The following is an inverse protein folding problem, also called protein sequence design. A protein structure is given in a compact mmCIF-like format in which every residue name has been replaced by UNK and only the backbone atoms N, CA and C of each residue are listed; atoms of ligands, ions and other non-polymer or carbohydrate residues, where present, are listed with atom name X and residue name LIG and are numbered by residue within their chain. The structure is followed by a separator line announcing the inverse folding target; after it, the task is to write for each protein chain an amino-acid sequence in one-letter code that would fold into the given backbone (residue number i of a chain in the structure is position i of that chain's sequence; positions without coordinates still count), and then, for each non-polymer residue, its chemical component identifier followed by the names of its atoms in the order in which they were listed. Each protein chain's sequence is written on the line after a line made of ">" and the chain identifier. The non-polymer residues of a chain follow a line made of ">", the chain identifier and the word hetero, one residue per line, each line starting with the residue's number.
data_IF_115860313513
#
_entry.id   IF_115860313513
#
_cell.length_a   1.000
_cell.length_b   1.000
_cell.length_c   1.000
_cell.angle_alpha   90.00
_cell.angle_beta   90.00
_cell.angle_gamma   90.00
#
_symmetry.space_group_name_H-M   'P 1'
#
loop_
_entity.id
_entity.type
_entity.pdbx_description
1 polymer ?
#
# COMPACT_ATOMS: atom_id res chain seq x y z
N UNK A 1 33.60 -53.75 58.83
CA UNK A 1 31.37 -53.30 58.48
C UNK A 1 31.31 -52.19 58.28
N UNK A 2 31.79 -51.61 57.00
CA UNK A 2 31.58 -50.48 56.78
C UNK A 2 30.41 -49.69 55.82
N UNK A 3 29.44 -49.53 56.19
CA UNK A 3 28.39 -49.17 55.21
C UNK A 3 28.34 -47.47 55.44
N UNK A 4 29.40 -47.14 53.58
CA UNK A 4 28.64 -45.86 53.46
C UNK A 4 27.54 -45.32 52.85
N UNK A 5 27.09 -44.13 53.40
CA UNK A 5 26.04 -43.51 53.02
C UNK A 5 26.99 -42.50 52.24
N UNK A 6 25.92 -42.33 50.83
CA UNK A 6 26.68 -41.26 49.50
C UNK A 6 25.00 -40.68 49.74
N UNK A 7 25.59 -39.68 50.23
CA UNK A 7 24.27 -38.39 50.06
C UNK A 7 24.17 -38.21 48.19
N UNK A 8 22.97 -37.61 48.18
CA UNK A 8 22.35 -37.19 46.87
C UNK A 8 22.31 -35.95 46.34
N UNK A 9 23.92 -35.35 45.84
CA UNK A 9 23.53 -33.88 46.30
C UNK A 9 23.43 -33.51 44.38
N UNK A 10 23.05 -34.70 43.78
CA UNK A 10 22.95 -34.22 42.26
C UNK A 10 21.36 -33.82 41.32
N UNK A 11 20.35 -33.84 42.70
CA UNK A 11 19.17 -33.28 42.48
C UNK A 11 18.51 -32.08 42.74
N UNK A 12 18.88 -30.97 43.21
CA UNK A 12 18.63 -29.86 43.90
C UNK A 12 18.90 -28.62 42.81
N UNK A 13 20.09 -28.75 41.89
CA UNK A 13 20.64 -27.95 41.12
C UNK A 13 19.81 -27.81 39.78
N UNK A 14 19.13 -28.78 39.27
CA UNK A 14 18.34 -28.69 37.91
C UNK A 14 16.84 -28.43 37.90
N UNK A 15 16.35 -28.07 38.48
CA UNK A 15 15.30 -26.97 38.85
C UNK A 15 14.80 -25.48 39.25
N UNK A 16 16.17 -24.80 39.26
CA UNK A 16 15.82 -23.29 38.97
C UNK A 16 16.54 -22.82 37.67
N UNK A 17 17.19 -23.56 36.76
CA UNK A 17 17.37 -23.15 35.36
C UNK A 17 15.78 -22.94 34.35
N UNK A 18 15.12 -23.96 34.42
CA UNK A 18 13.69 -24.13 34.09
C UNK A 18 13.13 -22.93 34.07
N UNK A 19 12.90 -21.46 35.36
CA UNK A 19 11.94 -20.76 35.66
C UNK A 19 12.74 -19.57 35.25
N UNK A 20 13.78 -19.46 34.66
CA UNK A 20 14.47 -17.86 34.29
C UNK A 20 13.99 -17.82 32.47
N UNK A 21 13.65 -18.93 31.34
CA UNK A 21 13.20 -18.61 30.41
C UNK A 21 12.05 -18.56 29.64
N UNK A 22 10.87 -18.50 30.55
CA UNK A 22 9.84 -18.74 29.96
C UNK A 22 9.06 -17.28 30.14
N UNK A 23 10.20 -15.84 31.05
CA UNK A 23 9.72 -14.92 31.01
C UNK A 23 10.06 -13.88 30.14
N UNK A 24 10.98 -14.30 29.13
CA UNK A 24 11.27 -12.86 27.73
C UNK A 24 10.28 -13.39 26.95
N UNK A 25 9.47 -14.16 26.51
CA UNK A 25 9.32 -14.58 24.86
C UNK A 25 7.44 -13.63 24.86
N UNK A 26 7.01 -12.68 26.07
CA UNK A 26 5.77 -12.61 25.52
C UNK A 26 5.87 -11.00 25.23
N UNK A 27 6.52 -10.82 25.29
CA UNK A 27 7.11 -9.01 24.88
C UNK A 27 7.25 -8.84 23.37
N UNK A 28 7.49 -9.66 22.11
CA UNK A 28 7.67 -9.61 20.98
C UNK A 28 6.48 -9.75 20.15
N UNK A 29 5.19 -10.13 20.77
CA UNK A 29 3.74 -10.19 20.30
C UNK A 29 3.27 -8.55 20.10
N UNK A 30 3.22 -8.34 18.70
CA UNK A 30 2.43 -7.50 18.03
C UNK A 30 2.53 -6.25 17.99
N UNK A 31 3.16 -5.54 17.48
CA UNK A 31 2.83 -4.55 16.62
C UNK A 31 2.73 -4.58 14.64
N UNK A 32 1.76 -5.45 14.96
CA UNK A 32 1.49 -5.66 13.33
C UNK A 32 -0.09 -4.35 13.17
N UNK A 33 1.23 -3.59 12.68
CA UNK A 33 0.58 -1.77 11.76
C UNK A 33 -0.06 -2.59 10.77
N UNK A 34 -1.47 -2.66 11.32
CA UNK A 34 -2.71 -2.86 10.42
C UNK A 34 -2.38 -2.35 9.31
N UNK A 35 -1.48 -1.77 8.12
CA UNK A 35 -1.28 -0.91 7.24
C UNK A 35 -1.24 -1.01 5.81
N UNK A 36 -2.31 -1.63 5.38
CA UNK A 36 -2.75 -2.41 4.26
C UNK A 36 -4.16 -2.41 3.10
N UNK A 37 -5.03 -1.24 3.67
CA UNK A 37 -5.93 -1.17 2.88
C UNK A 37 -6.29 -1.06 1.67
N UNK A 38 -5.27 -0.35 0.78
CA UNK A 38 -4.97 -0.37 -0.49
C UNK A 38 -4.37 -1.40 -0.74
N UNK A 39 -2.87 -1.50 -0.30
CA UNK A 39 -2.25 -2.88 -0.65
C UNK A 39 -2.56 -3.90 -0.46
N UNK A 40 -3.96 -4.52 0.04
CA UNK A 40 -4.26 -5.76 0.69
C UNK A 40 -5.71 -6.04 -1.22
N UNK A 41 -5.46 -4.88 -1.82
CA UNK A 41 -6.29 -5.18 -2.82
C UNK A 41 -6.58 -6.35 -3.93
N UNK A 42 -7.98 -7.02 -4.28
CA UNK A 42 -8.32 -7.86 -4.86
C UNK A 42 -8.01 -7.80 -6.42
N UNK A 43 -6.96 -7.70 -7.13
CA UNK A 43 -6.71 -7.23 -8.41
C UNK A 43 -8.05 -8.22 -9.55
N UNK A 44 -8.09 -8.96 -9.30
CA UNK A 44 -8.86 -10.34 -10.09
C UNK A 44 -10.66 -9.85 -10.03
N UNK A 45 -11.26 -8.76 -9.66
CA UNK A 45 -12.21 -8.59 -9.42
C UNK A 45 -12.82 -7.87 -10.54
N UNK A 46 -14.01 -7.74 -10.99
CA UNK A 46 -14.36 -6.93 -12.37
C UNK A 46 -13.89 -5.82 -11.88
N UNK A 47 -13.75 -4.37 -13.26
CA UNK A 47 -13.49 -3.22 -12.93
C UNK A 47 -15.11 -2.97 -13.44
N UNK A 48 -15.45 -1.56 -12.79
CA UNK A 48 -16.14 -0.87 -13.31
C UNK A 48 -15.84 0.37 -13.62
N UNK A 49 -16.56 1.09 -14.17
CA UNK A 49 -16.40 2.36 -14.27
C UNK A 49 -17.26 3.60 -14.81
N UNK A 50 -17.67 4.70 -14.14
CA UNK A 50 -18.23 6.01 -14.43
C UNK A 50 -17.89 7.09 -15.52
N UNK A 51 -17.73 7.59 -16.34
CA UNK A 51 -17.39 8.94 -17.15
C UNK A 51 -18.28 9.93 -17.79
N UNK A 52 -17.94 11.44 -17.89
CA UNK A 52 -18.54 11.86 -19.15
C UNK A 52 -19.30 11.11 -20.38
N UNK A 53 -17.31 10.85 -20.45
CA UNK A 53 -17.43 10.60 -22.26
C UNK A 53 -16.14 9.21 -22.29
N UNK A 54 -16.36 8.16 -23.02
CA UNK A 54 -15.72 7.22 -23.80
C UNK A 54 -15.53 7.54 -25.08
N UNK A 55 -14.29 7.39 -25.52
CA UNK A 55 -13.12 7.17 -26.78
C UNK A 55 -12.20 5.87 -27.01
N UNK A 56 -13.14 4.87 -27.85
CA UNK A 56 -12.22 3.54 -28.18
C UNK A 56 -11.35 4.29 -29.36
N UNK A 57 -9.70 4.15 -29.53
CA UNK A 57 -9.06 3.53 -30.44
C UNK A 57 -8.58 2.06 -30.39
N UNK A 58 -9.00 1.75 -31.35
CA UNK A 58 -8.99 0.13 -31.81
C UNK A 58 -7.64 -0.16 -32.53
N UNK A 59 -7.38 0.90 -33.06
CA UNK A 59 -5.98 0.59 -33.97
C UNK A 59 -4.68 1.22 -32.83
N UNK A 60 -4.91 1.34 -31.84
CA UNK A 60 -3.86 1.75 -30.49
C UNK A 60 -3.92 1.04 -29.23
N UNK A 61 -5.29 0.24 -29.75
CA UNK A 61 -5.41 -0.88 -28.41
C UNK A 61 -5.62 0.63 -26.90
N UNK A 62 -6.46 1.49 -27.04
CA UNK A 62 -6.67 2.61 -26.51
C UNK A 62 -7.97 2.86 -25.66
N UNK A 63 -8.52 3.38 -24.60
CA UNK A 63 -9.84 3.61 -24.22
C UNK A 63 -9.52 4.89 -23.36
N UNK A 64 -10.16 6.36 -23.87
CA UNK A 64 -9.80 7.46 -23.41
C UNK A 64 -11.52 7.62 -22.56
N UNK A 65 -10.94 7.78 -20.94
CA UNK A 65 -12.13 8.43 -20.43
C UNK A 65 -12.23 9.56 -19.70
N UNK A 66 -12.86 10.87 -20.26
CA UNK A 66 -13.08 12.24 -19.69
C UNK A 66 -14.68 12.59 -18.88
N UNK A 67 -14.35 13.46 -18.66
CA UNK A 67 -15.11 14.37 -17.67
C UNK A 67 -15.67 13.66 -16.28
N UNK A 68 -15.00 13.17 -15.38
CA UNK A 68 -14.87 13.31 -14.16
C UNK A 68 -15.52 11.75 -13.88
N UNK A 69 -13.83 11.40 -14.05
CA UNK A 69 -13.69 9.44 -14.21
C UNK A 69 -13.99 8.91 -12.56
N UNK A 70 -14.85 7.99 -12.93
CA UNK A 70 -14.47 7.16 -11.30
C UNK A 70 -14.18 5.53 -11.64
N UNK A 71 -13.42 5.16 -11.34
CA UNK A 71 -13.24 3.70 -11.69
C UNK A 71 -13.36 2.77 -10.38
N UNK A 72 -14.29 1.70 -10.59
CA UNK A 72 -14.01 0.83 -9.01
C UNK A 72 -13.23 -0.19 -9.34
N UNK A 73 -12.92 -1.44 -8.35
CA UNK A 73 -12.89 -2.33 -8.08
C UNK A 73 -12.39 -2.86 -6.53
N UNK A 74 -13.45 -4.05 -6.46
CA UNK A 74 -13.25 -4.79 -4.99
C UNK A 74 -12.88 -3.97 -3.56
N UNK A 75 -13.80 -2.68 -4.21
CA UNK A 75 -13.59 -1.78 -3.38
C UNK A 75 -12.83 -0.52 -2.85
N UNK A 76 -11.57 -0.89 -3.80
CA UNK A 76 -10.49 0.61 -4.39
C UNK A 76 -11.42 1.27 -5.39
N UNK A 77 -11.56 2.82 -5.04
CA UNK A 77 -12.43 3.51 -6.31
C UNK A 77 -10.83 4.62 -6.19
N UNK A 78 -10.97 4.71 -7.60
CA UNK A 78 -9.87 5.68 -8.36
C UNK A 78 -10.71 6.77 -8.97
N UNK A 79 -10.53 8.05 -8.88
CA UNK A 79 -11.02 9.38 -9.45
C UNK A 79 -10.42 10.00 -10.33
N UNK A 80 -10.30 11.05 -10.65
CA UNK A 80 -9.74 11.81 -12.06
C UNK A 80 -10.53 12.20 -13.03
N UNK A 81 -10.32 13.44 -13.71
CA UNK A 81 -10.38 14.69 -15.00
C UNK A 81 -10.91 13.44 -16.01
N UNK A 82 -9.11 12.38 -16.01
CA UNK A 82 -9.18 11.89 -17.31
C UNK A 82 -8.75 10.44 -16.72
N UNK A 83 -8.99 9.72 -17.63
CA UNK A 83 -8.23 7.86 -17.61
C UNK A 83 -7.43 7.65 -19.18
N UNK A 84 -6.47 7.05 -19.27
CA UNK A 84 -5.97 6.29 -20.35
C UNK A 84 -5.92 4.84 -20.27
N UNK A 85 -6.52 3.85 -20.44
CA UNK A 85 -6.89 2.78 -20.28
C UNK A 85 -5.83 1.57 -21.89
N UNK A 86 -4.65 1.53 -21.61
CA UNK A 86 -4.27 0.23 -22.82
C UNK A 86 -4.38 -0.97 -22.20
N UNK A 87 -4.88 -1.58 -23.37
CA UNK A 87 -5.29 -3.18 -23.46
C UNK A 87 -5.21 -3.99 -24.28
N UNK A 88 -4.54 -5.05 -24.31
CA UNK A 88 -4.71 -6.07 -25.62
C UNK A 88 -5.80 -6.54 -25.78
N UNK A 89 -6.02 -7.29 -27.04
CA UNK A 89 -7.22 -8.11 -27.78
C UNK A 89 -6.69 -9.57 -28.51
N UNK A 90 -6.35 -10.27 -27.71
CA UNK A 90 -5.72 -11.51 -28.05
C UNK A 90 -7.39 -13.02 -27.83
N UNK A 91 -8.08 -11.95 -28.26
CA UNK A 91 -9.34 -13.02 -28.17
C UNK A 91 -10.19 -12.81 -26.91
N UNK A 92 -9.76 -11.95 -25.78
CA UNK A 92 -10.42 -11.27 -24.68
C UNK A 92 -9.58 -10.01 -24.32
N UNK A 93 -10.09 -9.03 -23.82
CA UNK A 93 -10.11 -7.56 -23.65
C UNK A 93 -9.29 -7.56 -22.14
N UNK A 94 -8.11 -7.53 -22.62
CA UNK A 94 -7.38 -7.45 -20.86
C UNK A 94 -6.18 -6.36 -20.40
N UNK A 95 -6.66 -5.57 -19.66
CA UNK A 95 -6.52 -4.16 -19.48
C UNK A 95 -4.72 -4.33 -18.83
N UNK A 96 -4.17 -3.89 -19.10
CA UNK A 96 -2.62 -3.32 -19.42
C UNK A 96 -2.18 -2.70 -18.42
N UNK A 97 -3.28 -1.63 -18.43
CA UNK A 97 -2.08 -0.25 -17.39
C UNK A 97 -3.65 1.01 -17.74
N UNK A 98 -3.42 1.47 -16.38
CA UNK A 98 -4.27 2.72 -16.83
C UNK A 98 -3.72 4.11 -15.82
N UNK A 99 -3.85 4.88 -17.04
CA UNK A 99 -3.13 6.51 -16.55
C UNK A 99 -3.92 7.17 -16.26
N UNK A 100 -4.16 7.70 -15.00
CA UNK A 100 -5.41 8.51 -14.59
C UNK A 100 -4.27 10.42 -14.22
N UNK A 101 -5.14 11.12 -14.55
CA UNK A 101 -4.53 12.88 -14.80
C UNK A 101 -5.62 13.65 -14.27
N UNK A 102 -5.43 14.17 -13.57
CA UNK A 102 -5.86 15.73 -13.25
C UNK A 102 -6.85 15.51 -11.94
N UNK A 103 -5.89 15.63 -10.90
CA UNK A 103 -6.41 15.43 -9.18
C UNK A 103 -6.95 13.85 -8.98
N UNK A 104 -6.04 13.54 -9.09
CA UNK A 104 -5.95 12.03 -9.11
C UNK A 104 -6.44 11.97 -7.23
N UNK A 105 -7.22 10.74 -7.28
CA UNK A 105 -7.96 10.12 -5.40
C UNK A 105 -7.74 8.55 -5.66
N UNK A 106 -7.30 8.45 -4.91
CA UNK A 106 -7.73 6.63 -4.40
C UNK A 106 -8.00 6.54 -3.36
N UNK A 107 -9.25 5.70 -2.82
CA UNK A 107 -9.94 5.60 -1.61
C UNK A 107 -10.14 3.54 -1.54
N UNK A 108 -9.69 3.41 -0.33
CA UNK A 108 -10.01 1.98 0.09
C UNK A 108 -10.49 2.25 1.22
N UNK A 109 -11.32 1.62 1.87
CA UNK A 109 -11.37 1.65 3.11
C UNK A 109 -11.61 3.36 4.05
N UNK A 110 -10.42 3.12 5.03
CA UNK A 110 -10.25 4.55 5.35
C UNK A 110 -9.10 5.10 5.19
N UNK A 111 -8.29 4.56 3.90
CA UNK A 111 -7.37 4.74 3.79
C UNK A 111 -7.62 5.42 1.91
N UNK A 112 -6.56 6.91 1.80
CA UNK A 112 -6.97 8.01 0.78
C UNK A 112 -5.49 8.58 0.48
N UNK A 113 -4.92 8.15 -0.65
CA UNK A 113 -3.69 8.76 -1.06
C UNK A 113 -4.76 9.54 -2.40
N UNK A 114 -3.66 10.96 -2.44
CA UNK A 114 -4.23 11.25 -3.44
C UNK A 114 -3.15 11.88 -4.34
N UNK A 115 -2.67 12.72 -6.20
CA UNK A 115 -1.77 13.15 -6.71
C UNK A 115 -2.24 13.72 -7.55
N UNK A 116 -1.18 14.42 -8.61
CA UNK A 116 -1.57 15.12 -9.91
C UNK A 116 -1.57 13.92 -10.77
N UNK A 117 -1.00 12.97 -10.55
CA UNK A 117 -1.04 11.90 -11.88
C UNK A 117 -0.90 10.44 -10.96
N UNK A 118 -1.64 9.40 -11.33
CA UNK A 118 -1.41 7.88 -11.20
C UNK A 118 -1.21 6.63 -12.36
N UNK A 119 -0.20 6.12 -12.05
CA UNK A 119 -0.10 4.76 -12.79
C UNK A 119 -0.59 3.53 -12.47
N UNK A 120 -1.83 2.44 -13.07
CA UNK A 120 -1.85 1.46 -12.29
C UNK A 120 -1.11 0.27 -13.18
N UNK A 121 -0.13 -0.33 -13.36
CA UNK A 121 0.16 -1.24 -14.01
C UNK A 121 -0.63 -2.80 -13.56
N UNK A 122 -1.11 -3.28 -14.16
CA UNK A 122 -1.98 -4.32 -13.90
C UNK A 122 -1.15 -5.86 -14.02
N UNK A 123 -0.07 -6.14 -14.88
CA UNK A 123 0.84 -7.02 -14.56
C UNK A 123 1.62 -7.16 -13.81
N UNK A 124 2.80 -5.73 -13.35
CA UNK A 124 2.94 -5.98 -11.84
C UNK A 124 2.32 -5.81 -10.89
N UNK A 125 0.86 -5.36 -10.41
CA UNK A 125 0.00 -5.08 -9.85
C UNK A 125 0.83 -3.77 -9.06
N UNK A 126 1.35 -3.01 -9.63
CA UNK A 126 1.50 -1.52 -8.67
C UNK A 126 0.91 -0.42 -9.40
N UNK A 127 0.99 0.26 -8.26
CA UNK A 127 -0.14 1.79 -8.34
C UNK A 127 1.14 2.82 -8.40
N UNK A 128 1.40 3.29 -8.70
CA UNK A 128 2.31 4.88 -8.54
C UNK A 128 1.43 5.82 -9.02
N UNK A 129 1.72 7.11 -7.67
CA UNK A 129 1.14 8.42 -7.55
C UNK A 129 2.66 8.96 -7.75
N UNK A 130 2.43 10.39 -8.92
CA UNK A 130 3.20 11.40 -8.45
C UNK A 130 2.67 12.82 -8.93
N UNK A 131 3.40 13.81 -8.23
CA UNK A 131 3.33 14.85 -8.00
C UNK A 131 1.97 15.66 -6.70
N UNK A 132 2.33 16.13 -5.79
CA UNK A 132 1.71 16.95 -4.80
C UNK A 132 0.96 15.31 -4.07
N UNK A 133 1.55 14.55 -3.85
CA UNK A 133 1.51 13.33 -3.16
C UNK A 133 1.09 13.29 -1.87
N UNK A 134 -0.20 13.22 -1.18
CA UNK A 134 -0.58 13.02 -0.14
C UNK A 134 -1.43 11.30 0.34
N UNK A 135 -0.83 10.90 1.59
CA UNK A 135 -1.08 9.66 1.63
C UNK A 135 -1.85 9.86 3.67
N UNK A 136 -3.00 9.72 3.04
CA UNK A 136 -4.16 9.70 4.47
C UNK A 136 -4.47 8.31 5.01
N UNK A 137 -4.02 7.87 6.39
CA UNK A 137 -4.57 6.74 6.96
C UNK A 137 -5.26 6.64 8.05
N UNK A 138 -6.31 7.01 8.32
CA UNK A 138 -6.74 7.65 9.98
C UNK A 138 -6.57 8.72 10.43
N UNK A 139 -5.93 8.64 11.13
CA UNK A 139 -5.38 10.08 11.85
C UNK A 139 -3.53 10.64 11.15
N UNK A 140 -3.45 9.42 10.62
CA UNK A 140 -1.83 9.56 10.43
C UNK A 140 -1.95 10.36 8.83
N UNK A 141 -0.83 11.12 8.41
CA UNK A 141 -0.82 12.00 6.94
C UNK A 141 1.05 11.66 6.52
N UNK A 142 0.93 11.57 5.55
CA UNK A 142 2.17 11.45 4.79
C UNK A 142 2.30 12.18 3.70
N UNK A 143 3.22 13.09 3.40
CA UNK A 143 3.26 14.02 2.06
C UNK A 143 5.03 13.63 0.99
N UNK A 144 4.35 13.72 0.08
CA UNK A 144 5.77 13.81 -0.65
C UNK A 144 5.58 14.17 -2.38
N UNK A 145 6.84 13.62 -3.19
CA UNK A 145 6.52 13.91 -4.06
C UNK A 145 6.03 12.81 -5.21
N UNK A 146 6.31 11.23 -4.88
CA UNK A 146 6.03 9.85 -5.72
C UNK A 146 5.17 9.42 -4.17
N UNK A 147 4.39 8.58 -4.78
CA UNK A 147 3.72 7.13 -3.59
C UNK A 147 3.97 5.70 -4.48
N UNK A 148 4.46 5.08 -4.28
CA UNK A 148 4.19 3.50 -4.98
C UNK A 148 3.64 2.67 -3.86
N UNK A 149 2.82 1.82 -4.30
CA UNK A 149 2.31 1.02 -3.68
C UNK A 149 2.53 -0.44 -4.59
N UNK A 150 2.90 -1.12 -4.18
CA UNK A 150 2.54 -2.93 -4.65
C UNK A 150 1.87 -3.31 -4.05
N UNK A 151 0.73 -3.65 -4.62
CA UNK A 151 -0.93 -4.63 -4.54
C UNK A 151 -0.30 -6.28 -4.45
N UNK A 152 0.42 -6.54 -4.56
CA UNK A 152 1.29 -8.01 -4.20
C UNK A 152 1.95 -8.42 -3.19
N UNK A 153 3.00 -7.37 -2.66
CA UNK A 153 3.57 -7.48 -1.63
C UNK A 153 2.50 -6.99 0.24
N UNK A 154 2.14 -5.79 -0.53
CA UNK A 154 1.26 -5.40 0.72
C UNK A 154 2.10 -3.67 0.60
N UNK A 155 3.07 -3.38 0.31
CA UNK A 155 4.15 -2.52 0.88
C UNK A 155 3.71 -1.39 -0.50
N UNK A 156 4.01 -0.36 0.66
CA UNK A 156 3.83 1.43 0.45
C UNK A 156 5.27 1.82 0.27
N UNK A 157 5.59 2.69 -0.85
CA UNK A 157 6.49 3.87 0.01
C UNK A 157 6.67 5.31 -0.36
N UNK A 158 6.71 6.17 0.28
CA UNK A 158 6.83 7.40 -0.35
C UNK A 158 7.62 8.29 -0.49
N UNK A 159 8.43 8.44 -1.38
CA UNK A 159 9.37 9.53 -1.74
C UNK A 159 9.42 11.01 -2.08
N UNK A 160 10.26 11.75 -1.44
CA UNK A 160 10.40 13.22 -1.11
C UNK A 160 9.99 14.09 -2.92
N UNK A 161 10.63 12.96 -3.62
CA UNK A 161 10.95 13.44 -5.47
C UNK A 161 10.28 12.65 -6.39
N UNK A 162 9.28 13.62 -6.94
CA UNK A 162 8.63 12.60 -8.14
C UNK A 162 9.85 13.30 -9.23
N UNK A 163 10.14 11.73 -9.79
CA UNK A 163 11.20 11.60 -11.05
C UNK A 163 10.56 12.31 -11.87
N UNK A 164 11.36 13.41 -12.80
CA UNK A 164 11.17 13.96 -13.98
C UNK A 164 10.14 15.12 -13.48
N UNK A 165 9.81 15.28 -12.10
CA UNK A 165 8.59 16.69 -11.91
C UNK A 165 9.56 17.60 -11.31
N UNK A 166 9.65 19.11 -12.05
CA UNK A 166 10.40 20.20 -11.20
C UNK A 166 8.79 20.85 -9.88
N UNK A 167 8.97 19.89 -9.07
CA UNK A 167 8.13 20.70 -8.17
C UNK A 167 8.28 22.10 -7.77
N UNK A 168 7.77 23.11 -7.59
CA UNK A 168 7.83 24.50 -7.52
C UNK A 168 8.54 24.49 -5.68
N UNK A 169 8.75 25.89 -5.41
CA UNK A 169 9.25 26.00 -4.18
C UNK A 169 8.60 25.42 -3.07
N UNK A 170 8.83 24.85 -1.76
CA UNK A 170 8.40 24.55 -0.42
C UNK A 170 8.84 22.92 -0.68
N UNK A 171 8.89 22.13 -0.87
CA UNK A 171 9.27 20.44 -0.29
C UNK A 171 10.70 20.20 -1.34
N UNK A 172 11.86 20.76 -0.96
CA UNK A 172 13.03 19.64 -1.58
C UNK A 172 13.42 18.56 -1.47
N UNK A 173 12.54 17.47 -1.98
CA UNK A 173 12.91 16.30 -2.19
C UNK A 173 12.54 15.63 -0.71
N UNK A 174 11.76 16.09 0.28
CA UNK A 174 11.72 15.43 1.48
C UNK A 174 10.25 14.90 1.63
N UNK A 175 10.20 13.90 2.04
CA UNK A 175 8.59 13.29 3.06
C UNK A 175 8.70 13.85 4.17
N UNK A 176 7.04 14.51 4.44
CA UNK A 176 6.86 14.77 5.97
C UNK A 176 5.81 13.83 6.66
N UNK A 177 5.34 13.94 7.34
CA UNK A 177 4.29 13.09 8.02
C UNK A 177 3.90 13.54 9.45
N UNK A 178 2.61 13.47 9.96
CA UNK A 178 2.18 13.22 11.51
C UNK A 178 1.48 11.90 11.46
N UNK A 179 1.97 11.58 12.56
CA UNK A 179 1.40 10.30 13.06
C UNK A 179 0.42 10.26 14.17
N UNK A 180 -0.25 9.83 14.34
CA UNK A 180 -1.43 9.93 15.60
C UNK A 180 -0.96 9.16 16.42
N UNK A 181 0.07 9.48 17.85
CA UNK A 181 0.27 8.66 19.12
C UNK A 181 -1.17 8.14 19.96
N UNK A 182 -1.53 7.16 20.45
CA UNK A 182 -2.85 6.78 21.08
C UNK A 182 -1.98 7.59 22.89
N UNK A 183 -3.71 7.62 23.30
CA UNK A 183 -3.55 8.47 24.62
C UNK A 183 -3.96 6.96 25.71
N UNK A 184 -3.11 6.85 26.30
CA UNK A 184 -3.05 6.06 27.25
C UNK A 184 -4.31 6.67 28.43
#
# INVERSE_FOLDING_TARGET
>A
MTTGVRANLGKIALSWAAGGVALGLVMAGGMSLQAQAIASHNTRAPVSFDAGSIDFDDRSNRVVLTGGVVVEQAGLTVRSQRMLANYTDDGSLDVERITANGGVVVTRGNERASGDVAVYDFGRRVITMAGNVELRRGGDTLRGGRLVIDLASGLSSVDGRASGVRTGEGSEGRVTGTFSVPQE
#
